data_IF_746185077174
#
_entry.id   IF_746185077174
#
_cell.length_a   1.000
_cell.length_b   1.000
_cell.length_c   1.000
_cell.angle_alpha   90.00
_cell.angle_beta   90.00
_cell.angle_gamma   90.00
#
_symmetry.space_group_name_H-M   'P 1'
#
loop_
_entity.id
_entity.type
_entity.pdbx_description
1 polymer ?
#
# COMPACT_ATOMS: atom_id res chain seq x y z
N UNK A 1 16.98 33.07 -50.07
CA UNK A 1 17.04 32.66 -48.78
C UNK A 1 15.59 32.40 -47.93
N UNK A 2 15.93 31.07 -47.72
CA UNK A 2 14.85 30.65 -47.18
C UNK A 2 15.21 29.58 -45.84
N UNK A 3 14.73 30.22 -44.73
CA UNK A 3 14.85 29.53 -43.41
C UNK A 3 13.87 28.73 -43.15
N UNK A 4 14.03 27.15 -43.40
CA UNK A 4 13.19 26.43 -42.74
C UNK A 4 13.02 26.04 -41.61
N UNK A 5 12.25 26.54 -40.78
CA UNK A 5 11.67 26.48 -39.53
C UNK A 5 11.80 24.76 -39.70
N UNK A 6 12.44 23.95 -38.64
CA UNK A 6 12.32 22.48 -38.59
C UNK A 6 11.66 22.67 -36.81
N UNK A 7 10.21 22.45 -37.20
CA UNK A 7 9.22 22.18 -36.06
C UNK A 7 9.79 20.62 -35.62
N UNK A 8 10.58 20.56 -34.44
CA UNK A 8 11.27 19.49 -33.36
C UNK A 8 9.90 19.08 -32.62
N UNK A 9 8.75 18.29 -33.22
CA UNK A 9 7.91 17.65 -32.51
C UNK A 9 8.55 16.10 -31.55
N UNK A 10 8.58 16.88 -30.65
CA UNK A 10 9.08 15.96 -29.40
C UNK A 10 7.45 14.99 -29.44
N UNK A 11 7.38 14.09 -29.87
CA UNK A 11 6.53 13.21 -29.67
C UNK A 11 7.28 12.69 -27.71
N UNK A 12 6.21 12.88 -27.33
CA UNK A 12 6.40 12.32 -25.57
C UNK A 12 5.99 10.93 -25.72
N UNK A 13 6.85 9.93 -25.52
CA UNK A 13 6.61 8.63 -25.54
C UNK A 13 6.11 8.70 -24.16
N UNK A 14 4.88 8.20 -24.03
CA UNK A 14 4.57 7.80 -22.51
C UNK A 14 5.02 6.73 -22.32
N UNK A 15 6.16 6.48 -21.59
CA UNK A 15 6.98 4.86 -21.21
C UNK A 15 5.76 4.56 -19.82
N UNK A 16 4.97 3.59 -20.54
CA UNK A 16 4.33 3.42 -19.30
C UNK A 16 4.84 2.17 -18.60
N UNK A 17 5.58 2.87 -17.81
CA UNK A 17 6.39 2.38 -16.50
C UNK A 17 5.41 1.11 -15.85
N UNK A 18 4.44 0.01 -15.88
CA UNK A 18 3.56 -1.19 -15.52
C UNK A 18 4.87 -1.28 -14.37
N UNK A 19 5.58 -0.56 -13.00
CA UNK A 19 6.26 -1.24 -12.14
C UNK A 19 4.98 -1.70 -11.51
N UNK A 20 4.72 -2.82 -11.04
CA UNK A 20 4.23 -3.52 -10.01
C UNK A 20 4.65 -2.76 -8.55
N UNK A 21 4.33 -2.14 -7.89
CA UNK A 21 5.00 -1.52 -6.75
C UNK A 21 4.51 -2.31 -5.79
N UNK A 22 4.42 -3.08 -5.06
CA UNK A 22 4.68 -3.68 -4.02
C UNK A 22 5.79 -2.68 -2.64
N UNK A 23 5.13 -1.88 -1.85
CA UNK A 23 5.92 -1.28 -0.82
C UNK A 23 6.65 -2.27 -0.22
N UNK A 24 8.04 -2.16 -0.91
CA UNK A 24 9.10 -2.81 0.01
C UNK A 24 9.79 -1.33 0.88
N UNK A 25 10.97 -1.69 1.56
CA UNK A 25 11.39 -0.75 2.60
C UNK A 25 11.70 0.52 2.14
N UNK A 26 12.67 -0.10 0.91
CA UNK A 26 13.27 1.24 -0.01
C UNK A 26 12.34 2.24 -0.78
N UNK A 27 10.80 2.05 -1.32
CA UNK A 27 9.66 2.62 -1.90
C UNK A 27 9.05 3.26 -0.98
N UNK A 28 9.20 2.84 0.67
CA UNK A 28 8.71 3.60 1.42
C UNK A 28 9.64 4.84 1.33
N UNK A 29 10.99 4.67 1.90
CA UNK A 29 11.58 6.01 1.37
C UNK A 29 11.66 7.05 0.32
N UNK A 30 11.09 6.57 -0.55
CA UNK A 30 10.87 7.26 -1.85
C UNK A 30 9.46 7.08 -2.02
N UNK A 31 8.41 8.27 -0.93
CA UNK A 31 7.10 8.10 -0.82
C UNK A 31 7.06 9.52 -1.18
N UNK A 32 5.96 10.00 -2.31
CA UNK A 32 6.08 11.65 -2.37
C UNK A 32 6.04 12.56 -0.91
N UNK A 33 6.01 13.85 -1.07
CA UNK A 33 6.67 14.22 0.09
C UNK A 33 5.69 14.97 0.91
N UNK A 34 4.31 14.46 0.62
CA UNK A 34 3.20 14.48 1.20
C UNK A 34 2.33 13.53 1.58
N UNK A 35 2.80 12.41 1.15
CA UNK A 35 2.40 10.98 1.19
C UNK A 35 3.05 10.49 2.87
N UNK A 36 2.37 9.61 3.51
CA UNK A 36 2.82 8.92 4.94
C UNK A 36 2.37 7.56 4.77
N UNK A 37 3.23 7.41 5.46
CA UNK A 37 2.73 5.39 5.73
C UNK A 37 2.12 5.02 7.34
N UNK A 38 1.70 4.01 7.19
CA UNK A 38 1.68 3.89 8.73
C UNK A 38 1.73 1.93 8.56
N UNK A 39 1.53 1.21 9.06
CA UNK A 39 1.99 0.00 9.73
C UNK A 39 1.52 -0.70 11.02
N UNK A 40 0.66 -1.32 10.40
CA UNK A 40 -0.43 -2.38 11.32
C UNK A 40 0.17 -3.51 11.48
N UNK A 41 1.04 -4.07 12.59
CA UNK A 41 1.70 -5.53 12.36
C UNK A 41 1.15 -6.24 13.04
N UNK A 42 0.75 -8.00 12.94
CA UNK A 42 0.06 -8.97 13.00
C UNK A 42 1.53 -10.42 13.93
N UNK A 43 0.62 -10.77 14.76
CA UNK A 43 1.27 -12.05 15.33
C UNK A 43 1.45 -12.98 14.17
N UNK A 44 2.02 -13.94 14.13
CA UNK A 44 2.18 -15.31 13.39
C UNK A 44 0.88 -16.16 13.16
N UNK A 45 0.42 -16.02 11.76
CA UNK A 45 -1.21 -16.68 11.52
C UNK A 45 -2.23 -15.71 11.59
N UNK A 46 -2.02 -14.59 12.45
CA UNK A 46 -2.96 -13.56 12.74
C UNK A 46 -3.22 -12.31 11.68
N UNK A 47 -4.56 -11.63 12.04
CA UNK A 47 -5.15 -10.70 11.03
C UNK A 47 -6.16 -10.10 11.81
N UNK A 48 -6.27 -10.34 13.31
CA UNK A 48 -7.35 -9.61 14.06
C UNK A 48 -6.62 -8.29 14.65
N UNK A 49 -7.41 -7.25 14.37
CA UNK A 49 -6.69 -5.76 15.24
C UNK A 49 -6.91 -6.16 16.81
N UNK A 50 -5.97 -5.25 17.13
CA UNK A 50 -6.29 -4.81 18.82
C UNK A 50 -6.67 -3.27 18.87
N UNK A 51 -6.63 -2.94 20.40
CA UNK A 51 -7.21 -1.42 20.69
C UNK A 51 -5.96 -0.54 20.05
N UNK A 52 -5.08 -0.75 20.21
CA UNK A 52 -3.72 -0.31 20.09
C UNK A 52 -3.25 0.42 17.78
N UNK A 53 -4.00 -0.99 17.64
CA UNK A 53 -4.48 -0.97 15.91
C UNK A 53 -5.34 -0.02 15.64
N UNK A 54 -6.24 -0.05 16.29
CA UNK A 54 -8.36 0.82 16.08
C UNK A 54 -7.66 2.25 16.36
N UNK A 55 -6.71 2.21 17.09
CA UNK A 55 -6.31 3.78 17.26
C UNK A 55 -5.57 4.48 16.41
N UNK A 56 -4.92 3.30 16.33
CA UNK A 56 -3.71 4.34 15.38
C UNK A 56 -5.12 4.11 13.50
N UNK A 57 -5.35 3.41 13.23
CA UNK A 57 -6.56 3.35 12.19
C UNK A 57 -7.72 4.51 12.33
N UNK A 58 -7.61 5.03 13.28
CA UNK A 58 -8.76 6.41 13.82
C UNK A 58 -8.24 7.08 13.29
N UNK A 59 -6.87 7.48 13.78
CA UNK A 59 -5.37 8.65 13.41
C UNK A 59 -5.68 8.88 11.74
N UNK A 60 -5.56 7.73 11.23
CA UNK A 60 -5.49 7.71 9.61
C UNK A 60 -6.39 8.12 9.44
N UNK A 61 -7.71 7.83 9.75
CA UNK A 61 -9.26 7.91 9.21
C UNK A 61 -9.63 9.57 9.05
N UNK A 62 -8.86 10.20 10.69
CA UNK A 62 -8.67 11.26 10.55
C UNK A 62 -7.84 12.20 9.80
N UNK A 63 -6.63 11.95 9.34
CA UNK A 63 -5.94 12.51 8.55
C UNK A 63 -6.74 12.58 6.76
N UNK A 64 -7.24 11.34 6.41
CA UNK A 64 -8.27 11.21 4.90
C UNK A 64 -9.16 12.52 4.97
N UNK A 65 -10.27 12.28 5.82
CA UNK A 65 -11.52 12.39 6.28
C UNK A 65 -10.88 14.63 6.36
N UNK A 66 -10.18 14.87 6.93
CA UNK A 66 -9.30 16.53 6.68
C UNK A 66 -9.23 16.45 5.70
N UNK A 67 -8.90 16.31 4.95
CA UNK A 67 -7.85 16.17 3.47
C UNK A 67 -8.41 15.98 2.49
N UNK A 68 -10.02 16.40 1.41
CA UNK A 68 -10.70 15.59 0.26
C UNK A 68 -9.79 14.57 -0.46
N UNK A 69 -8.80 15.61 -0.81
CA UNK A 69 -7.74 15.07 -1.80
C UNK A 69 -6.76 13.86 -1.67
N UNK A 70 -6.85 13.31 -0.57
CA UNK A 70 -6.34 12.64 -0.25
C UNK A 70 -7.37 11.18 -0.10
N UNK A 71 -6.44 9.72 -0.57
CA UNK A 71 -6.61 8.45 -0.67
C UNK A 71 -5.99 7.41 0.25
N UNK A 72 -6.16 6.75 0.41
CA UNK A 72 -5.38 5.25 1.83
C UNK A 72 -5.26 3.98 0.29
N UNK A 73 -3.93 3.55 0.13
CA UNK A 73 -3.80 2.36 -0.49
C UNK A 73 -3.58 1.31 0.70
N UNK A 74 -4.18 0.20 1.05
CA UNK A 74 -3.92 -0.84 1.79
C UNK A 74 -3.06 -1.98 1.21
N UNK A 75 -1.77 -2.17 1.92
CA UNK A 75 -1.68 -3.51 1.06
C UNK A 75 -0.71 -4.47 2.08
N UNK A 76 -1.77 -5.52 2.23
CA UNK A 76 -1.13 -6.64 3.28
C UNK A 76 -0.62 -7.45 2.60
N UNK A 77 0.62 -7.93 4.05
CA UNK A 77 1.78 -8.85 3.59
C UNK A 77 1.66 -9.92 4.52
N UNK A 78 2.45 -10.92 4.54
CA UNK A 78 2.87 -12.20 5.28
C UNK A 78 4.67 -12.45 4.79
N UNK A 79 5.23 -12.54 6.19
CA UNK A 79 6.50 -13.60 6.23
C UNK A 79 6.42 -14.71 5.54
N UNK A 80 7.30 -15.35 5.17
CA UNK A 80 7.41 -17.02 4.36
C UNK A 80 7.16 -17.96 4.78
N UNK A 81 7.06 -18.11 6.01
CA UNK A 81 6.21 -18.86 7.25
C UNK A 81 5.02 -19.78 6.34
N UNK A 82 5.00 -20.74 5.87
CA UNK A 82 3.76 -21.54 5.67
C UNK A 82 3.76 -21.51 3.85
N UNK A 83 2.64 -22.21 3.71
CA UNK A 83 2.32 -22.17 1.84
C UNK A 83 1.93 -20.73 1.56
N UNK A 84 2.49 -20.56 0.15
CA UNK A 84 2.26 -19.64 -0.71
C UNK A 84 0.92 -19.17 -1.09
N UNK A 85 -0.36 -20.03 -0.70
CA UNK A 85 -1.87 -20.11 -1.26
C UNK A 85 -2.08 -19.48 0.20
N UNK A 86 -1.46 -20.39 1.56
CA UNK A 86 -2.27 -19.68 2.69
C UNK A 86 -1.40 -18.05 2.93
N UNK A 87 -0.40 -17.88 2.76
CA UNK A 87 -0.26 -16.54 2.74
C UNK A 87 -0.87 -15.74 1.83
N UNK A 88 -0.81 -15.33 0.98
CA UNK A 88 -2.08 -14.84 -0.34
C UNK A 88 -3.58 -14.89 0.67
N UNK A 89 -3.75 -15.53 1.25
CA UNK A 89 -5.21 -15.38 1.79
C UNK A 89 -5.21 -14.62 3.12
N UNK A 90 -3.82 -15.14 3.88
CA UNK A 90 -3.66 -14.29 5.15
C UNK A 90 -3.44 -12.90 5.22
N UNK A 91 -2.53 -12.57 4.01
CA UNK A 91 -2.15 -10.90 3.44
C UNK A 91 -3.69 -10.35 3.09
N UNK A 92 -4.49 -10.80 2.35
CA UNK A 92 -6.20 -9.99 2.19
C UNK A 92 -7.15 -10.18 3.29
N UNK A 93 -6.82 -11.23 4.14
CA UNK A 93 -7.35 -10.67 5.87
C UNK A 93 -6.84 -9.87 6.48
N UNK A 94 -5.84 -9.65 6.28
CA UNK A 94 -5.07 -8.32 7.15
C UNK A 94 -5.51 -7.18 6.82
N UNK A 95 -5.08 -6.65 5.37
CA UNK A 95 -5.56 -5.74 4.52
C UNK A 95 -7.43 -5.84 4.14
N UNK A 96 -8.14 -6.59 4.68
CA UNK A 96 -9.48 -6.59 4.51
C UNK A 96 -9.79 -5.78 6.02
N UNK A 97 -9.07 -6.38 7.10
CA UNK A 97 -9.23 -6.10 8.28
C UNK A 97 -8.99 -4.56 9.05
N UNK A 98 -8.32 -3.63 8.12
CA UNK A 98 -7.81 -2.44 8.29
C UNK A 98 -8.98 -1.84 6.84
N UNK A 99 -9.26 -2.04 6.20
CA UNK A 99 -10.38 -1.84 5.38
C UNK A 99 -11.42 -1.63 5.90
N UNK A 100 -12.09 -2.57 6.33
CA UNK A 100 -13.57 -2.54 7.59
C UNK A 100 -13.33 -1.80 8.15
N UNK A 101 -12.00 -1.17 9.31
CA UNK A 101 -11.94 -0.54 10.29
C UNK A 101 -12.14 0.82 9.71
N UNK A 102 -11.32 1.14 8.43
CA UNK A 102 -11.34 2.51 8.10
C UNK A 102 -12.86 2.93 7.89
N UNK A 103 -13.48 2.18 6.64
CA UNK A 103 -14.67 1.89 5.86
C UNK A 103 -16.01 1.87 6.96
N UNK A 104 -16.36 0.81 7.75
CA UNK A 104 -17.27 0.50 9.12
C UNK A 104 -17.28 1.22 9.96
N UNK A 105 -16.08 1.43 10.77
CA UNK A 105 -16.06 2.29 11.58
C UNK A 105 -15.85 3.37 12.15
N UNK A 106 -14.76 4.30 11.25
CA UNK A 106 -14.59 5.00 10.93
C UNK A 106 -15.27 5.73 10.30
N UNK A 107 -16.02 5.27 9.03
CA UNK A 107 -16.73 6.16 8.04
C UNK A 107 -16.21 6.87 7.12
N UNK A 108 -14.78 6.01 6.34
CA UNK A 108 -14.01 6.71 5.48
C UNK A 108 -15.05 6.44 4.25
N UNK A 109 -15.40 6.84 2.92
CA UNK A 109 -15.99 6.28 2.04
C UNK A 109 -14.76 5.83 1.13
N UNK A 110 -15.45 4.21 1.45
CA UNK A 110 -14.88 3.20 0.09
C UNK A 110 -14.34 3.80 -1.31
N UNK A 111 -14.81 4.85 -1.41
CA UNK A 111 -14.47 4.93 -2.88
C UNK A 111 -12.58 6.23 -2.65
N UNK A 112 -12.35 6.23 -1.65
CA UNK A 112 -11.26 6.85 -1.21
C UNK A 112 -9.72 5.79 -0.83
N UNK A 113 -10.41 4.36 -0.94
CA UNK A 113 -9.05 3.35 -0.37
C UNK A 113 -9.30 2.69 -1.62
N UNK A 114 -7.79 1.94 -1.79
CA UNK A 114 -7.19 1.06 -2.44
C UNK A 114 -6.82 -0.14 -1.65
N UNK A 115 -7.32 -1.22 -2.00
CA UNK A 115 -6.85 -2.57 -1.26
C UNK A 115 -5.97 -3.39 -2.19
N UNK A 116 -5.51 -4.14 -1.46
CA UNK A 116 -3.98 -4.86 -2.17
C UNK A 116 -3.53 -5.73 -1.31
N UNK A 117 -3.13 -6.88 -1.78
CA UNK A 117 -2.11 -8.00 -0.83
C UNK A 117 -1.39 -8.28 -1.76
N UNK A 118 -0.14 -9.25 -1.08
CA UNK A 118 0.71 -9.91 -1.92
C UNK A 118 1.38 -10.77 -1.45
N UNK A 119 0.89 -11.61 -0.48
CA UNK A 119 0.95 -12.61 0.40
C UNK A 119 2.74 -12.42 1.55
N UNK A 120 3.15 -13.58 0.96
CA UNK A 120 4.89 -13.51 1.28
C UNK A 120 5.45 -12.87 -0.25
N UNK A 121 5.18 -12.64 -0.74
CA UNK A 121 5.62 -12.09 -2.60
C UNK A 121 6.05 -10.55 -2.23
N UNK A 122 7.16 -9.97 -2.32
CA UNK A 122 7.40 -8.90 -2.14
C UNK A 122 7.83 -8.21 -0.75
N UNK A 123 8.55 -9.15 -0.08
CA UNK A 123 8.78 -8.35 1.21
C UNK A 123 9.34 -7.33 1.94
N UNK A 124 9.09 -7.07 2.95
CA UNK A 124 8.86 -5.72 3.22
C UNK A 124 11.04 -5.74 3.78
N UNK A 125 11.13 -6.90 4.33
CA UNK A 125 12.58 -6.96 4.24
C UNK A 125 12.54 -8.16 4.38
N UNK A 126 13.56 -8.03 3.38
CA UNK A 126 13.78 -9.60 2.64
C UNK A 126 14.37 -10.98 3.71
N UNK A 127 14.18 -11.99 3.39
CA UNK A 127 14.87 -13.25 4.29
C UNK A 127 14.84 -14.31 3.48
N UNK A 128 15.27 -15.88 3.85
CA UNK A 128 15.20 -16.62 3.16
C UNK A 128 13.86 -17.20 3.40
N UNK A 129 13.68 -18.37 2.55
CA UNK A 129 12.28 -19.32 2.57
C UNK A 129 12.10 -19.71 3.87
N UNK A 130 11.04 -19.87 4.32
CA UNK A 130 10.58 -20.40 5.73
C UNK A 130 10.87 -19.83 6.44
N UNK A 131 11.14 -18.03 6.91
CA UNK A 131 11.18 -17.55 7.92
C UNK A 131 10.86 -16.59 8.68
N UNK A 132 10.52 -16.75 10.19
CA UNK A 132 9.70 -15.47 10.65
C UNK A 132 10.52 -14.24 10.52
N UNK A 133 9.44 -12.86 10.03
CA UNK A 133 9.77 -12.04 10.28
C UNK A 133 9.03 -10.65 10.60
N UNK A 134 9.15 -10.78 11.59
CA UNK A 134 8.03 -9.61 11.97
C UNK A 134 7.24 -8.52 11.29
N UNK A 135 8.42 -7.61 10.47
CA UNK A 135 8.19 -6.93 9.84
C UNK A 135 7.48 -7.06 8.35
N UNK A 136 7.66 -8.43 8.08
CA UNK A 136 6.86 -8.75 6.98
C UNK A 136 5.62 -8.92 7.45
N UNK A 137 5.00 -9.27 8.40
CA UNK A 137 4.02 -9.85 9.33
C UNK A 137 2.74 -8.22 9.19
N UNK A 138 2.20 -7.51 7.96
CA UNK A 138 1.85 -6.46 8.18
C UNK A 138 0.63 -6.36 7.41
N UNK A 139 -0.16 -5.05 7.89
CA UNK A 139 -0.85 -4.26 6.58
C UNK A 139 -0.58 -3.21 6.73
N UNK A 140 0.31 -2.51 5.51
CA UNK A 140 0.80 -0.92 5.42
C UNK A 140 -0.39 0.18 4.59
N UNK A 141 -0.51 0.88 5.46
CA UNK A 141 -1.23 2.10 4.71
C UNK A 141 -0.70 3.34 4.37
N UNK A 142 -0.65 3.88 3.23
CA UNK A 142 0.13 4.58 2.56
C UNK A 142 -1.06 5.59 2.25
N UNK A 143 -1.31 7.01 3.16
CA UNK A 143 -2.16 7.85 2.78
C UNK A 143 -1.27 9.09 1.69
N UNK A 144 -2.02 9.08 0.74
CA UNK A 144 -1.03 10.26 -0.39
C UNK A 144 -2.45 11.11 -0.68
N UNK A 145 -2.30 11.82 -2.29
CA UNK A 145 -3.22 12.75 -2.47
C UNK A 145 -3.35 12.00 -3.59
N UNK A 146 -4.86 11.63 -4.86
CA UNK A 146 -5.20 11.24 -5.22
C UNK A 146 -4.48 11.01 -6.75
N UNK A 147 -3.64 11.88 -6.84
CA UNK A 147 -2.70 12.11 -8.16
C UNK A 147 -2.10 10.48 -8.19
N UNK A 148 -1.53 10.55 -7.07
CA UNK A 148 -0.26 9.35 -6.61
C UNK A 148 -0.26 8.31 -6.04
N UNK A 149 -1.67 7.91 -5.80
CA UNK A 149 -2.43 6.89 -5.55
C UNK A 149 -2.16 5.31 -6.25
N UNK A 150 -0.79 5.07 -6.79
CA UNK A 150 -1.36 3.53 -7.83
C UNK A 150 -0.21 2.15 -6.96
N UNK A 151 -0.53 1.98 -5.89
CA UNK A 151 0.55 1.03 -5.03
C UNK A 151 -0.09 -0.46 -5.27
N UNK A 152 -1.37 -0.09 -5.66
CA UNK A 152 -1.96 -1.78 -6.42
C UNK A 152 -1.42 -2.01 -7.63
N UNK A 153 -0.26 -2.90 -7.67
CA UNK A 153 0.10 -3.52 -9.14
C UNK A 153 -0.80 -4.67 -9.61
N UNK A 154 -2.03 -4.59 -10.67
CA UNK A 154 -2.39 -5.55 -10.55
C UNK A 154 -1.68 -6.37 -11.74
#
# INVERSE_FOLDING_TARGET
MLRSNVTNSLAAAAVSFFAAYAATAQEVKNLPADATAHFIYFPTGGYKLDAKDEDQIRDVAGMIQGHPDFVATILGKTDSVGSVGFNERLSQRRANAVFEALVYDNKVSESRISLCWTGERLPFTSTADQTQEAQNRMAAIVVSKATDAHFCGG
#
